data_IF_298450107186
#
_entry.id   IF_298450107186
#
_cell.length_a   1.000
_cell.length_b   1.000
_cell.length_c   1.000
_cell.angle_alpha   90.00
_cell.angle_beta   90.00
_cell.angle_gamma   90.00
#
_symmetry.space_group_name_H-M   'P 1'
#
loop_
_entity.id
_entity.type
_entity.pdbx_description
1 polymer ?
#
# COMPACT_ATOMS: atom_id res chain seq x y z
N UNK A 1 19.11 -10.64 10.34
CA UNK A 1 18.22 -11.20 9.16
C UNK A 1 18.79 -11.39 8.01
N UNK A 2 18.56 -12.56 7.39
CA UNK A 2 18.53 -12.13 5.66
C UNK A 2 18.15 -11.21 4.93
N UNK A 3 19.09 -10.34 4.02
CA UNK A 3 18.18 -9.45 2.76
C UNK A 3 17.51 -10.33 2.54
N UNK A 4 16.66 -11.54 2.07
CA UNK A 4 15.59 -12.12 1.95
C UNK A 4 14.22 -11.63 2.55
N UNK A 5 14.47 -11.78 3.91
CA UNK A 5 13.55 -11.63 4.68
C UNK A 5 13.30 -10.12 4.65
N UNK A 6 14.17 -8.91 4.63
CA UNK A 6 13.78 -8.02 5.01
C UNK A 6 13.45 -7.46 3.51
N UNK A 7 13.38 -7.66 2.38
CA UNK A 7 13.19 -7.97 1.15
C UNK A 7 11.65 -8.03 0.81
N UNK A 8 11.37 -9.28 1.67
CA UNK A 8 9.77 -9.74 1.71
C UNK A 8 9.33 -8.52 2.84
N UNK A 9 10.03 -8.46 4.01
CA UNK A 9 9.29 -7.65 5.06
C UNK A 9 9.10 -6.17 3.95
N UNK A 10 9.71 -5.69 3.08
CA UNK A 10 9.84 -4.31 2.12
C UNK A 10 8.13 -4.65 1.50
N UNK A 11 8.11 -5.97 0.99
CA UNK A 11 7.05 -6.00 0.35
C UNK A 11 5.68 -6.47 0.82
N UNK A 12 5.94 -6.99 2.18
CA UNK A 12 4.94 -7.32 2.71
C UNK A 12 3.59 -6.07 3.55
N UNK A 13 4.64 -4.80 4.19
CA UNK A 13 4.72 -3.69 4.54
C UNK A 13 4.30 -2.07 3.34
N UNK A 14 4.76 -2.92 1.93
CA UNK A 14 4.66 -1.83 1.10
C UNK A 14 5.49 -0.52 0.96
N UNK A 15 6.53 -1.06 1.47
CA UNK A 15 7.83 0.11 1.22
C UNK A 15 8.37 0.20 0.03
N UNK A 16 7.66 0.35 -0.65
CA UNK A 16 8.15 0.09 -2.10
C UNK A 16 9.06 0.63 -2.87
N UNK A 17 10.11 2.17 -2.48
CA UNK A 17 11.27 2.72 -2.71
C UNK A 17 12.13 1.67 -1.93
N UNK A 18 12.15 1.34 -1.03
CA UNK A 18 12.85 0.41 -1.00
C UNK A 18 13.32 -0.81 -1.32
N UNK A 19 11.81 -1.39 -1.93
CA UNK A 19 12.18 -2.52 -2.93
C UNK A 19 12.81 -2.38 -3.83
N UNK A 20 12.38 -0.79 -4.66
CA UNK A 20 13.26 -0.81 -5.85
C UNK A 20 14.86 -0.77 -5.82
N UNK A 21 15.07 0.10 -4.59
CA UNK A 21 16.53 0.08 -4.18
C UNK A 21 17.22 -1.11 -3.93
N UNK A 22 16.98 -2.01 -3.60
CA UNK A 22 16.84 -3.60 -2.83
C UNK A 22 17.58 -4.06 -4.35
N UNK A 23 16.56 -4.18 -5.36
CA UNK A 23 15.99 -4.86 -6.34
C UNK A 23 17.48 -4.27 -7.44
N UNK A 24 17.39 -2.54 -7.57
CA UNK A 24 19.04 -1.98 -8.03
C UNK A 24 20.07 -2.65 -7.68
N UNK A 25 20.27 -2.74 -6.51
CA UNK A 25 20.99 -3.37 -5.71
C UNK A 25 22.11 -4.76 -6.24
N UNK A 26 20.42 -5.64 -6.18
CA UNK A 26 20.82 -7.13 -6.62
C UNK A 26 21.39 -7.30 -8.17
N UNK A 27 20.41 -6.50 -8.86
CA UNK A 27 20.84 -6.42 -9.99
C UNK A 27 21.71 -6.09 -10.86
N UNK A 28 22.69 -5.24 -10.22
CA UNK A 28 23.82 -4.97 -10.21
C UNK A 28 24.83 -5.63 -9.67
N UNK A 29 24.58 -6.82 -8.61
CA UNK A 29 25.18 -8.10 -7.92
C UNK A 29 26.08 -7.22 -6.77
N UNK A 30 25.72 -6.33 -6.35
CA UNK A 30 26.08 -5.20 -5.55
C UNK A 30 25.92 -5.87 -3.84
N UNK A 31 24.65 -6.95 -3.85
CA UNK A 31 24.51 -7.40 -2.94
C UNK A 31 23.62 -9.02 -3.17
N UNK A 32 23.64 -10.25 -1.95
CA UNK A 32 22.91 -10.99 -2.04
C UNK A 32 21.77 -11.63 -1.41
N UNK A 33 20.72 -12.04 -1.80
CA UNK A 33 19.66 -12.35 -0.79
C UNK A 33 19.95 -13.25 0.38
N UNK A 34 20.98 -14.15 0.31
CA UNK A 34 21.44 -14.87 1.29
C UNK A 34 22.81 -13.50 2.39
N UNK A 35 22.69 -12.51 1.64
CA UNK A 35 23.65 -11.88 2.60
C UNK A 35 22.84 -11.32 3.97
N UNK A 36 23.72 -11.31 5.52
CA UNK A 36 23.42 -9.73 6.33
C UNK A 36 22.87 -8.73 6.11
N UNK A 37 21.52 -8.31 6.34
CA UNK A 37 21.40 -6.86 6.24
C UNK A 37 21.32 -5.66 6.46
N UNK A 38 23.15 -5.97 7.61
CA UNK A 38 23.99 -5.21 7.60
C UNK A 38 24.83 -4.87 6.66
N UNK A 39 24.95 -5.72 5.44
CA UNK A 39 25.78 -5.59 4.19
C UNK A 39 24.81 -4.61 3.22
N UNK A 40 23.56 -3.88 3.50
CA UNK A 40 22.85 -3.48 3.05
C UNK A 40 23.03 -1.85 2.82
N UNK A 41 23.85 -1.18 1.92
CA UNK A 41 24.10 -0.04 1.90
C UNK A 41 23.76 0.28 0.50
N UNK A 42 22.35 1.05 1.15
CA UNK A 42 22.04 2.39 -0.07
C UNK A 42 22.77 3.69 -0.72
N UNK A 43 24.25 3.68 -0.41
CA UNK A 43 24.83 4.98 -1.14
C UNK A 43 25.30 4.25 -2.24
N UNK A 44 25.33 3.21 -2.38
CA UNK A 44 25.92 2.24 -3.26
C UNK A 44 25.04 2.53 -4.75
N UNK A 45 23.91 2.77 -4.37
CA UNK A 45 22.58 2.71 -5.35
C UNK A 45 22.94 3.98 -6.34
N UNK A 46 23.12 3.77 -7.95
CA UNK A 46 22.73 4.44 -8.96
C UNK A 46 21.39 4.58 -8.72
N UNK A 47 21.03 6.50 -8.18
CA UNK A 47 20.12 6.84 -7.77
C UNK A 47 19.35 7.35 -9.28
N UNK A 48 20.00 7.78 -10.08
CA UNK A 48 19.06 8.00 -11.81
C UNK A 48 18.44 6.80 -12.37
N UNK A 49 18.84 5.33 -11.97
CA UNK A 49 18.46 4.08 -12.84
C UNK A 49 17.88 3.85 -11.48
N UNK A 50 17.80 4.23 -10.27
CA UNK A 50 16.63 3.87 -9.36
C UNK A 50 15.41 4.98 -9.48
N UNK A 51 15.25 5.74 -9.60
CA UNK A 51 14.52 6.84 -10.10
C UNK A 51 14.26 6.24 -11.77
N UNK A 52 14.46 6.28 -12.32
CA UNK A 52 14.11 5.37 -13.99
C UNK A 52 13.30 4.10 -13.33
N UNK A 53 13.57 3.63 -12.95
CA UNK A 53 12.58 1.92 -12.38
C UNK A 53 12.05 2.36 -11.71
N UNK A 54 11.29 3.68 -10.48
CA UNK A 54 10.37 3.53 -10.09
C UNK A 54 9.65 4.15 -11.28
N UNK A 55 9.71 5.30 -11.93
CA UNK A 55 8.98 5.93 -12.97
C UNK A 55 8.57 5.26 -13.83
N UNK A 56 9.18 3.98 -14.46
CA UNK A 56 8.82 2.80 -15.48
C UNK A 56 7.90 2.51 -14.70
N UNK A 57 7.77 2.32 -13.12
CA UNK A 57 6.80 1.08 -12.69
C UNK A 57 7.41 -0.14 -12.98
N UNK A 58 8.49 -0.42 -12.72
CA UNK A 58 8.54 -2.02 -13.74
C UNK A 58 8.41 -2.85 -12.34
N UNK A 59 7.78 -3.09 -11.48
CA UNK A 59 7.28 -3.98 -10.35
C UNK A 59 5.83 -4.01 -10.57
N UNK A 60 4.96 -2.99 -11.15
CA UNK A 60 3.78 -2.90 -11.55
C UNK A 60 2.62 -2.30 -9.90
N UNK A 61 3.65 -2.04 -8.79
CA UNK A 61 3.08 -1.45 -8.13
C UNK A 61 1.94 -0.35 -8.10
N UNK A 62 0.54 -1.25 -7.78
CA UNK A 62 0.13 -0.11 -7.60
C UNK A 62 -0.78 0.60 -5.67
N UNK A 63 -0.18 1.29 -5.02
CA UNK A 63 -0.71 2.37 -3.98
C UNK A 63 -1.95 2.15 -3.82
N UNK A 64 -2.90 1.31 -2.99
CA UNK A 64 -3.60 1.52 -2.75
C UNK A 64 -3.99 1.85 -1.63
N UNK A 65 -4.56 3.21 -1.52
CA UNK A 65 -4.96 3.62 0.51
C UNK A 65 -6.51 3.16 0.74
N UNK A 66 -6.36 3.32 2.04
CA UNK A 66 -7.93 3.31 2.60
C UNK A 66 -8.11 4.81 2.73
N UNK A 67 -9.52 5.15 2.68
CA UNK A 67 -10.71 6.43 2.49
C UNK A 67 -11.22 6.18 4.09
N UNK A 68 -11.37 7.11 4.46
CA UNK A 68 -12.30 7.37 5.41
C UNK A 68 -13.30 8.30 5.26
N UNK A 69 -14.56 8.10 4.72
CA UNK A 69 -15.79 8.95 4.45
C UNK A 69 -16.81 9.01 5.25
N UNK A 70 -16.75 10.04 5.74
CA UNK A 70 -18.07 10.59 6.94
C UNK A 70 -19.29 10.53 5.90
N UNK A 71 -20.70 9.64 6.20
CA UNK A 71 -21.65 9.94 5.67
C UNK A 71 -22.96 11.13 7.00
N UNK A 72 -24.00 11.44 6.09
CA UNK A 72 -24.82 12.12 6.63
C UNK A 72 -25.45 11.08 8.10
N UNK A 73 -25.53 11.23 8.81
CA UNK A 73 -25.99 10.82 9.71
C UNK A 73 -24.69 10.47 11.26
N UNK A 74 -23.88 10.58 10.96
CA UNK A 74 -22.69 10.29 11.82
C UNK A 74 -22.38 8.90 11.76
N UNK A 75 -22.31 7.88 10.69
CA UNK A 75 -21.64 6.88 10.34
C UNK A 75 -20.42 7.50 9.20
N UNK A 76 -19.41 6.43 9.19
CA UNK A 76 -18.45 6.21 8.35
C UNK A 76 -18.15 5.05 7.40
N UNK A 77 -17.66 5.68 6.19
CA UNK A 77 -17.69 4.54 5.10
C UNK A 77 -15.88 4.64 5.00
N UNK A 78 -15.16 3.40 4.58
CA UNK A 78 -14.08 2.49 4.59
C UNK A 78 -14.17 2.64 3.15
N UNK A 79 -12.86 3.06 1.93
CA UNK A 79 -13.01 2.65 0.58
C UNK A 79 -11.60 2.49 0.51
N UNK A 80 -11.18 1.89 -0.20
CA UNK A 80 -9.86 0.79 -0.81
C UNK A 80 -9.69 1.68 -2.02
N UNK A 81 -9.18 2.69 -2.59
CA UNK A 81 -9.15 3.32 -3.60
C UNK A 81 -7.69 3.63 -4.32
N UNK A 82 -7.36 3.98 -5.58
CA UNK A 82 -5.84 4.43 -6.05
C UNK A 82 -5.71 5.86 -5.45
N UNK A 83 -6.83 6.94 -5.23
CA UNK A 83 -6.64 8.17 -5.31
C UNK A 83 -7.85 8.45 -4.48
N UNK A 84 -8.26 10.03 -4.08
CA UNK A 84 -9.22 10.12 -2.95
C UNK A 84 -10.67 10.58 -4.65
N UNK A 85 -10.34 10.83 -5.80
CA UNK A 85 -11.42 10.74 -7.08
C UNK A 85 -11.79 9.23 -6.81
N UNK A 86 -11.24 8.11 -7.11
CA UNK A 86 -12.04 6.80 -7.12
C UNK A 86 -12.75 6.66 -6.42
N UNK A 87 -12.34 6.89 -4.70
CA UNK A 87 -12.87 6.80 -3.87
C UNK A 87 -13.92 7.68 -3.69
N UNK A 88 -14.31 8.87 -3.37
CA UNK A 88 -15.26 9.84 -4.17
C UNK A 88 -15.96 9.59 -5.12
N UNK A 89 -16.26 9.29 -6.52
CA UNK A 89 -16.56 8.22 -7.08
C UNK A 89 -17.27 7.44 -7.06
N UNK A 90 -17.24 6.50 -6.25
CA UNK A 90 -17.35 5.05 -5.92
C UNK A 90 -18.31 5.62 -4.46
N UNK A 91 -17.97 6.34 -3.48
CA UNK A 91 -19.37 7.17 -2.32
C UNK A 91 -20.25 7.50 -3.29
N UNK A 92 -20.43 8.39 -4.24
CA UNK A 92 -21.48 9.05 -4.99
C UNK A 92 -22.21 7.66 -5.71
N UNK A 93 -21.76 6.53 -6.33
CA UNK A 93 -22.57 5.85 -6.83
C UNK A 93 -23.21 4.76 -6.05
N UNK A 94 -22.48 5.07 -4.63
CA UNK A 94 -23.88 4.18 -4.21
C UNK A 94 -24.72 4.65 -3.11
N UNK A 95 -24.15 5.94 -2.19
CA UNK A 95 -25.06 6.74 -1.70
C UNK A 95 -25.59 7.65 -2.59
N UNK A 96 -25.48 8.20 -4.09
CA UNK A 96 -26.45 9.03 -4.51
C UNK A 96 -26.08 10.34 -4.14
N UNK A 97 -24.62 10.38 -2.90
CA UNK A 97 -24.48 12.00 -2.51
C UNK A 97 -23.11 12.36 -2.67
N UNK A 98 -22.42 13.62 -1.65
CA UNK A 98 -21.07 13.71 -1.88
C UNK A 98 -20.97 13.24 -0.39
N UNK A 99 -19.93 12.39 0.16
CA UNK A 99 -19.25 12.41 1.23
C UNK A 99 -18.95 13.80 2.40
N UNK A 100 -20.04 13.91 3.52
CA UNK A 100 -19.20 15.14 4.45
C UNK A 100 -17.69 15.83 4.26
N UNK A 101 -16.89 14.46 4.93
CA UNK A 101 -15.60 14.57 4.70
C UNK A 101 -14.54 12.97 4.17
N UNK A 102 -13.67 13.20 3.83
CA UNK A 102 -12.93 12.66 3.58
C UNK A 102 -11.67 12.87 4.27
N UNK A 103 -11.05 11.10 4.87
CA UNK A 103 -9.35 11.63 5.12
C UNK A 103 -8.88 9.81 4.95
N UNK A 104 -7.79 10.08 5.42
CA UNK A 104 -7.30 8.57 5.18
C UNK A 104 -6.40 7.47 6.90
N UNK A 105 -7.15 6.30 6.50
CA UNK A 105 -6.91 5.85 7.30
C UNK A 105 -5.52 4.85 7.24
N UNK A 106 -4.52 4.77 7.64
CA UNK A 106 -3.30 3.48 7.76
C UNK A 106 -3.76 2.53 7.15
N UNK A 107 -2.73 1.94 6.71
CA UNK A 107 -2.92 0.43 6.56
C UNK A 107 -2.80 -0.67 7.38
N UNK A 108 -1.81 0.08 8.77
CA UNK A 108 -1.92 -1.10 9.57
C UNK A 108 -2.88 -0.85 10.87
N UNK A 109 -3.76 0.05 10.68
CA UNK A 109 -5.36 -0.20 11.36
C UNK A 109 -5.52 -0.98 11.40
N UNK A 110 -6.04 -1.73 12.93
CA UNK A 110 -6.97 -2.54 13.36
C UNK A 110 -8.40 -1.87 12.56
N UNK A 111 -9.34 -3.47 12.16
CA UNK A 111 -10.93 -3.03 12.15
C UNK A 111 -11.37 -4.64 12.39
N UNK A 112 -12.58 -4.69 13.23
CA UNK A 112 -13.43 -5.81 13.18
C UNK A 112 -14.51 -6.06 12.02
N UNK A 113 -13.99 -7.38 11.13
CA UNK A 113 -14.52 -7.87 9.99
C UNK A 113 -15.41 -9.16 10.72
N UNK A 114 -16.86 -9.18 10.59
CA UNK A 114 -17.43 -10.32 11.48
C UNK A 114 -17.01 -10.58 13.19
N UNK A 115 -16.10 -11.47 13.02
CA UNK A 115 -15.78 -11.84 14.69
C UNK A 115 -14.08 -11.89 14.80
N UNK A 116 -13.56 -11.26 13.83
CA UNK A 116 -12.04 -11.46 14.09
C UNK A 116 -11.84 -10.02 13.51
N UNK A 117 -10.60 -9.89 13.98
CA UNK A 117 -9.83 -8.28 14.15
C UNK A 117 -8.58 -8.44 13.01
N UNK A 118 -8.34 -7.37 12.38
CA UNK A 118 -7.69 -7.48 11.14
C UNK A 118 -7.30 -6.53 11.04
N UNK A 119 -5.94 -6.15 10.64
CA UNK A 119 -5.45 -4.72 9.64
C UNK A 119 -6.34 -4.38 7.97
N UNK A 120 -6.24 -3.07 7.66
CA UNK A 120 -6.55 -2.82 6.60
C UNK A 120 -5.83 -3.79 5.30
N UNK A 121 -4.46 -3.57 5.71
CA UNK A 121 -3.42 -4.43 5.17
C UNK A 121 -3.74 -5.75 4.37
N UNK A 122 -4.13 -6.75 5.63
CA UNK A 122 -4.48 -8.05 5.56
C UNK A 122 -5.84 -8.13 4.79
N UNK A 123 -6.90 -7.33 5.08
CA UNK A 123 -8.05 -7.00 4.42
C UNK A 123 -7.87 -6.78 3.15
N UNK A 124 -6.85 -6.02 2.12
CA UNK A 124 -6.92 -5.48 0.90
C UNK A 124 -6.53 -6.84 0.33
N UNK A 125 -5.53 -7.48 1.07
CA UNK A 125 -5.09 -8.63 0.24
C UNK A 125 -6.20 -9.72 -0.19
N UNK A 126 -7.50 -9.63 0.59
CA UNK A 126 -9.01 -10.49 -0.09
C UNK A 126 -9.36 -9.92 -0.71
N UNK A 127 -9.14 -8.55 -1.37
CA UNK A 127 -9.85 -8.23 -2.51
C UNK A 127 -9.31 -8.42 -3.88
N UNK A 128 -9.83 -8.84 -5.44
CA UNK A 128 -9.15 -8.52 -6.31
C UNK A 128 -9.07 -7.59 -7.08
N UNK A 129 -9.77 -6.15 -7.02
CA UNK A 129 -10.27 -5.01 -7.53
C UNK A 129 -10.68 -4.24 -6.71
N UNK A 130 -10.16 -2.86 -7.56
CA UNK A 130 -9.97 -1.32 -6.70
C UNK A 130 -10.54 -0.54 -7.34
N UNK A 131 -11.66 0.74 -7.48
CA UNK A 131 -11.86 0.69 -5.54
C UNK A 131 -13.13 -0.35 -5.33
N UNK A 132 -13.07 -0.16 -3.51
CA UNK A 132 -13.99 -1.27 -3.32
C UNK A 132 -14.38 -0.78 -1.77
N UNK A 133 -15.96 -1.26 -1.59
CA UNK A 133 -15.78 -0.71 -0.25
C UNK A 133 -15.70 -1.72 0.94
N UNK A 134 -15.15 -1.65 1.64
CA UNK A 134 -14.81 -2.31 3.19
C UNK A 134 -16.15 -2.94 4.38
N UNK A 135 -16.39 -1.67 5.32
CA UNK A 135 -17.50 -1.56 5.90
C UNK A 135 -18.02 -0.40 5.84
N UNK A 136 -19.08 -0.52 6.62
CA UNK A 136 -19.70 1.11 7.36
C UNK A 136 -19.68 0.82 8.98
N UNK A 137 -19.17 1.75 9.50
CA UNK A 137 -19.52 1.91 10.88
C UNK A 137 -20.48 3.04 11.57
#
# INVERSE_FOLDING_TARGET
MTLKEFYMDCLYYEEHILVYYIQHLLSENKISLEDDVSKLDFNQADQDKVAELIRKNLLGFRKIYVFELKVDGGGVVYIFAANEQDAINLFKRTFRKAPLELDYCPLDTEIIVGNKVMTFRELKRTYNHFPTFISFG
#
